data_IF_435849044294
#
_entry.id   IF_435849044294
#
_cell.length_a   1.000
_cell.length_b   1.000
_cell.length_c   1.000
_cell.angle_alpha   90.00
_cell.angle_beta   90.00
_cell.angle_gamma   90.00
#
_symmetry.space_group_name_H-M   'P 1'
#
loop_
_entity.id
_entity.type
_entity.pdbx_description
1 polymer ?
#
# COMPACT_ATOMS: atom_id res chain seq x y z
N UNK A 1 8.56 7.48 25.16
CA UNK A 1 7.33 7.51 24.11
C UNK A 1 8.31 8.68 23.44
N UNK A 2 8.23 8.33 21.84
CA UNK A 2 9.28 9.15 20.87
C UNK A 2 7.60 9.55 20.13
N UNK A 3 8.30 10.09 18.69
CA UNK A 3 7.27 10.98 17.99
C UNK A 3 6.14 10.05 17.66
N UNK A 4 6.94 9.21 17.11
CA UNK A 4 5.81 8.17 16.19
C UNK A 4 5.11 7.44 17.02
N UNK A 5 5.62 6.91 19.14
CA UNK A 5 4.82 6.28 19.55
C UNK A 5 3.54 7.39 19.86
N UNK A 6 3.64 8.76 19.77
CA UNK A 6 2.89 9.84 20.03
C UNK A 6 1.75 9.96 19.17
N UNK A 7 2.25 9.92 17.68
CA UNK A 7 1.65 9.84 16.45
C UNK A 7 0.40 8.17 16.59
N UNK A 8 0.69 7.18 17.32
CA UNK A 8 0.32 6.15 17.47
C UNK A 8 -0.76 6.13 18.30
N UNK A 9 -0.95 7.28 19.32
CA UNK A 9 -2.18 7.24 20.06
C UNK A 9 -3.13 8.11 19.64
N UNK A 10 -2.50 8.76 19.07
CA UNK A 10 -3.82 9.70 17.55
C UNK A 10 -4.15 8.67 16.47
N UNK A 11 -3.80 7.80 16.18
CA UNK A 11 -4.29 6.59 15.71
C UNK A 11 -4.84 5.81 16.41
N UNK A 12 -4.92 5.37 17.40
CA UNK A 12 -5.71 4.30 18.30
C UNK A 12 -6.70 5.22 18.36
N UNK A 13 -7.03 5.91 18.84
CA UNK A 13 -8.26 7.01 18.99
C UNK A 13 -9.30 7.31 18.26
N UNK A 14 -8.21 7.56 16.56
CA UNK A 14 -9.18 6.96 15.19
C UNK A 14 -9.44 6.25 14.95
N UNK A 15 -9.08 5.31 15.32
CA UNK A 15 -9.12 3.92 14.63
C UNK A 15 -10.95 3.60 14.66
N UNK A 16 -11.04 2.99 13.69
CA UNK A 16 -12.75 2.47 13.17
C UNK A 16 -12.94 1.03 12.93
N UNK A 17 -11.78 0.51 13.36
CA UNK A 17 -11.76 -1.07 12.74
C UNK A 17 -10.37 -1.51 13.40
N UNK A 18 -11.10 -3.13 13.79
CA UNK A 18 -10.26 -4.10 14.55
C UNK A 18 -8.45 -3.91 14.08
N UNK A 19 -8.40 -4.12 12.54
CA UNK A 19 -7.51 -4.18 12.04
C UNK A 19 -6.57 -2.65 12.29
N UNK A 20 -7.05 -1.49 12.52
CA UNK A 20 -6.54 -0.07 12.38
C UNK A 20 -5.85 -0.41 13.90
N UNK A 21 -6.94 -0.82 14.74
CA UNK A 21 -6.34 -0.86 16.58
C UNK A 21 -5.51 -1.33 16.74
N UNK A 22 -5.45 -2.74 16.09
CA UNK A 22 -4.07 -3.81 16.22
C UNK A 22 -2.52 -3.05 16.03
N UNK A 23 -2.70 -2.40 14.53
CA UNK A 23 -1.52 -1.36 14.01
C UNK A 23 -1.25 -0.58 15.33
N UNK A 24 -2.16 0.60 15.11
CA UNK A 24 -2.14 1.35 15.76
C UNK A 24 -1.08 1.05 17.80
N UNK A 25 -2.01 0.33 18.02
CA UNK A 25 -1.23 -0.37 19.50
C UNK A 25 -0.01 -1.44 19.26
N UNK A 26 0.47 -1.59 18.64
CA UNK A 26 1.57 -2.24 18.04
C UNK A 26 2.67 -1.28 17.92
N UNK A 27 2.34 -0.26 16.97
CA UNK A 27 3.18 1.14 17.09
C UNK A 27 3.62 1.79 18.14
N UNK A 28 2.41 1.97 19.08
CA UNK A 28 2.41 2.69 20.59
C UNK A 28 3.22 1.68 21.53
N UNK A 29 3.44 -0.02 21.53
CA UNK A 29 4.48 -0.80 22.26
C UNK A 29 5.76 -0.58 21.50
N UNK A 30 5.83 0.48 21.04
CA UNK A 30 7.23 0.67 20.07
C UNK A 30 7.79 -0.37 19.35
N UNK A 31 6.83 -1.57 18.55
CA UNK A 31 7.36 -2.33 17.95
C UNK A 31 8.49 -1.56 16.66
N UNK A 32 8.04 -0.80 16.17
CA UNK A 32 8.34 0.21 15.25
C UNK A 32 9.63 1.18 15.61
N UNK A 33 10.19 1.69 16.54
CA UNK A 33 10.41 2.22 17.30
C UNK A 33 11.92 1.05 17.74
N UNK A 34 11.39 0.34 17.70
CA UNK A 34 12.62 -1.03 18.00
C UNK A 34 13.20 -1.32 16.73
N UNK A 35 12.52 -1.31 15.39
CA UNK A 35 12.84 -2.12 14.46
C UNK A 35 13.98 -0.72 13.81
N UNK A 36 13.30 0.37 13.61
CA UNK A 36 14.06 1.64 13.44
C UNK A 36 15.91 2.15 14.33
N UNK A 37 15.39 1.53 15.86
CA UNK A 37 16.76 1.41 16.91
C UNK A 37 17.85 0.53 16.15
N UNK A 38 17.52 -0.51 15.91
CA UNK A 38 18.25 -2.00 15.14
C UNK A 38 19.04 -1.37 14.31
N UNK A 39 18.38 -0.99 13.23
CA UNK A 39 18.77 -0.22 11.58
C UNK A 39 19.18 0.77 11.97
N UNK A 40 19.02 1.63 13.14
CA UNK A 40 20.43 2.88 13.73
C UNK A 40 21.61 2.45 13.85
N UNK A 41 21.11 1.15 15.07
CA UNK A 41 22.80 0.83 15.50
C UNK A 41 23.83 -0.03 14.50
N UNK A 42 23.54 -0.82 13.30
CA UNK A 42 23.78 -1.09 12.33
C UNK A 42 24.54 -0.24 11.33
N UNK A 43 23.77 1.31 11.05
CA UNK A 43 24.25 2.38 10.77
C UNK A 43 25.12 3.06 10.94
N UNK A 44 25.08 3.40 12.11
CA UNK A 44 26.50 3.83 13.44
C UNK A 44 27.55 3.16 13.44
N UNK A 45 27.44 1.43 13.58
CA UNK A 45 28.76 0.72 13.71
C UNK A 45 29.23 0.54 11.84
N UNK A 46 28.76 1.03 10.69
CA UNK A 46 29.18 1.00 9.42
C UNK A 46 29.70 2.66 9.14
N UNK A 47 29.05 3.44 10.05
CA UNK A 47 29.49 4.96 9.57
C UNK A 47 31.19 4.77 10.86
N UNK A 48 31.08 4.33 11.78
CA UNK A 48 32.09 3.93 12.73
C UNK A 48 33.38 4.06 12.26
N UNK A 49 32.92 2.72 11.84
CA UNK A 49 34.08 1.61 11.04
C UNK A 49 34.84 2.49 9.58
N UNK A 50 34.01 3.71 9.10
CA UNK A 50 34.89 3.75 8.06
C UNK A 50 35.44 5.36 8.57
N UNK A 51 34.79 5.91 9.27
CA UNK A 51 35.74 6.79 9.79
C UNK A 51 37.19 6.66 10.53
N UNK A 52 36.84 5.44 11.24
CA UNK A 52 37.92 5.08 11.56
C UNK A 52 38.96 4.52 10.52
N UNK A 53 38.86 4.32 9.53
CA UNK A 53 39.22 3.68 8.31
C UNK A 53 40.22 5.14 7.83
N UNK A 54 39.50 6.40 7.99
CA UNK A 54 39.63 7.75 7.47
C UNK A 54 40.66 8.25 7.94
N UNK A 55 40.66 8.09 9.32
CA UNK A 55 41.70 8.97 10.66
C UNK A 55 43.09 8.09 10.59
N UNK A 56 42.77 6.65 10.31
CA UNK A 56 44.31 5.19 10.22
C UNK A 56 44.60 5.67 8.98
N UNK A 57 44.20 6.66 7.87
CA UNK A 57 44.61 6.15 6.55
C UNK A 57 45.72 6.46 6.27
N UNK A 58 46.74 6.93 6.90
CA UNK A 58 48.27 7.09 6.73
C UNK A 58 49.04 6.03 7.82
N UNK A 59 48.14 5.01 7.92
CA UNK A 59 49.02 3.33 8.25
C UNK A 59 48.59 2.53 7.22
N UNK A 60 49.22 2.21 5.95
CA UNK A 60 48.94 1.72 4.82
C UNK A 60 48.35 -0.07 5.06
N UNK A 61 48.93 -0.23 6.32
CA UNK A 61 48.09 -1.75 6.66
C UNK A 61 47.24 -2.23 7.83
N UNK A 62 45.98 -1.10 7.59
CA UNK A 62 45.17 -1.30 8.74
C UNK A 62 44.10 -1.08 7.61
N UNK A 63 43.24 -2.27 7.51
CA UNK A 63 41.94 -2.70 6.84
C UNK A 63 41.00 -2.56 8.23
N UNK A 64 39.83 -1.56 8.83
CA UNK A 64 39.08 -2.29 9.73
C UNK A 64 38.00 -2.60 9.43
N UNK A 65 37.76 -2.52 7.90
CA UNK A 65 36.32 -2.81 7.83
C UNK A 65 36.58 -3.76 6.41
N UNK A 66 35.85 -4.91 6.30
CA UNK A 66 36.10 -5.76 5.50
C UNK A 66 35.07 -4.89 4.59
N UNK A 67 35.33 -4.91 3.13
CA UNK A 67 34.31 -4.14 2.22
C UNK A 67 33.28 -5.00 1.97
N UNK A 68 33.45 -5.94 1.82
CA UNK A 68 32.54 -7.16 1.72
C UNK A 68 31.47 -7.46 2.85
N UNK A 69 31.82 -7.42 3.69
CA UNK A 69 30.96 -7.17 5.03
C UNK A 69 30.21 -5.68 5.12
N UNK A 70 31.05 -4.51 4.85
CA UNK A 70 30.01 -3.52 4.62
C UNK A 70 28.93 -3.38 3.84
N UNK A 71 29.19 -3.96 2.75
CA UNK A 71 28.36 -4.16 1.83
C UNK A 71 27.15 -5.12 1.68
N UNK A 72 27.15 -6.30 1.77
CA UNK A 72 26.68 -7.33 2.92
C UNK A 72 25.46 -6.49 4.38
N UNK A 73 25.89 -5.87 4.63
CA UNK A 73 25.37 -5.11 6.13
C UNK A 73 24.65 -3.84 5.45
N UNK A 74 25.25 -3.27 4.42
CA UNK A 74 24.27 -2.17 3.79
C UNK A 74 23.02 -3.08 2.77
N UNK A 75 23.43 -4.34 2.32
CA UNK A 75 22.15 -4.72 1.68
C UNK A 75 20.92 -5.31 2.46
N UNK A 76 21.37 -5.77 4.20
CA UNK A 76 20.55 -6.01 4.93
C UNK A 76 19.47 -4.94 5.61
N UNK A 77 19.87 -3.57 5.74
CA UNK A 77 19.35 -2.35 6.23
C UNK A 77 18.64 -2.18 5.09
N UNK A 78 18.88 -2.24 3.40
CA UNK A 78 18.11 -1.69 2.57
C UNK A 78 17.22 -2.22 2.11
N UNK A 79 16.79 -3.90 2.39
CA UNK A 79 15.73 -4.87 2.29
C UNK A 79 14.82 -4.35 3.16
N UNK A 80 15.57 -4.18 4.89
CA UNK A 80 14.64 -4.08 6.16
C UNK A 80 13.88 -2.41 5.50
N UNK A 81 14.46 -1.67 5.19
CA UNK A 81 14.34 -0.37 4.77
C UNK A 81 12.85 -0.63 3.75
N UNK A 82 13.17 -1.34 2.39
CA UNK A 82 12.25 -1.38 1.62
C UNK A 82 10.80 -2.45 2.18
N UNK A 83 10.88 -3.38 2.47
CA UNK A 83 10.09 -3.69 3.20
C UNK A 83 8.93 -2.93 4.29
N UNK A 84 9.48 -2.37 5.27
CA UNK A 84 9.24 -1.13 5.80
C UNK A 84 8.27 -0.70 4.89
N UNK A 85 8.75 -0.23 3.87
CA UNK A 85 8.39 1.08 2.78
C UNK A 85 7.11 0.35 2.54
N UNK A 86 7.38 -0.68 2.03
CA UNK A 86 6.06 -1.39 1.13
C UNK A 86 5.04 -1.85 2.03
N UNK A 87 5.07 -1.90 3.04
CA UNK A 87 4.18 -2.36 4.42
C UNK A 87 3.01 -0.98 4.49
N UNK A 88 3.41 0.26 3.66
CA UNK A 88 2.62 1.43 4.01
C UNK A 88 1.51 1.26 2.68
N UNK A 89 1.35 0.81 1.68
CA UNK A 89 0.07 0.50 1.00
C UNK A 89 -0.97 -0.47 1.57
N UNK A 90 -0.38 -1.33 2.55
CA UNK A 90 -1.30 -2.41 3.36
C UNK A 90 -1.83 -1.60 4.66
N UNK A 91 -0.60 -0.53 5.29
CA UNK A 91 -0.69 0.19 6.21
C UNK A 91 -2.36 1.34 5.60
N UNK A 92 -1.76 1.91 4.77
CA UNK A 92 -2.63 3.41 4.15
C UNK A 92 -4.17 2.50 3.76
N UNK A 93 -4.34 1.73 2.83
CA UNK A 93 -5.40 0.80 2.52
C UNK A 93 -6.03 0.59 4.16
N UNK A 94 -5.68 -0.11 5.15
CA UNK A 94 -6.56 -0.34 5.92
C UNK A 94 -6.96 0.77 6.96
N UNK A 95 -6.18 2.27 6.78
CA UNK A 95 -6.35 3.11 7.47
C UNK A 95 -7.38 4.28 6.66
N UNK A 96 -7.38 3.96 5.85
CA UNK A 96 -8.38 5.16 5.05
C UNK A 96 -9.47 4.30 3.98
N UNK A 97 -9.49 2.95 4.24
CA UNK A 97 -9.94 2.27 3.11
C UNK A 97 -9.83 2.09 2.09
N UNK A 98 -9.90 0.86 1.73
CA UNK A 98 -9.60 0.34 0.40
C UNK A 98 -10.31 1.23 -0.93
N UNK A 99 -9.90 1.87 -1.75
CA UNK A 99 -10.88 2.44 -2.89
C UNK A 99 -11.02 1.49 -3.76
N UNK A 100 -12.27 1.88 -4.08
CA UNK A 100 -13.44 1.23 -5.04
C UNK A 100 -13.77 2.02 -6.08
N UNK A 101 -14.04 1.72 -7.16
CA UNK A 101 -14.89 2.48 -8.00
C UNK A 101 -15.78 1.60 -8.69
N UNK A 102 -16.85 2.14 -9.10
CA UNK A 102 -18.16 1.41 -10.12
C UNK A 102 -18.37 2.17 -10.74
N UNK A 103 -18.24 1.36 -12.31
CA UNK A 103 -17.76 1.69 -13.21
C UNK A 103 -18.81 1.06 -14.40
N UNK A 104 -18.98 1.39 -15.64
CA UNK A 104 -20.55 1.14 -15.74
C UNK A 104 -21.64 1.78 -16.70
N UNK A 105 -22.45 1.29 -17.88
CA UNK A 105 -23.20 2.54 -18.50
C UNK A 105 -24.21 3.25 -17.49
N UNK A 106 -24.88 4.46 -18.14
CA UNK A 106 -26.15 4.30 -17.58
C UNK A 106 -27.24 3.36 -17.33
N UNK A 107 -27.64 3.61 -16.01
CA UNK A 107 -29.00 2.52 -15.59
C UNK A 107 -28.64 1.34 -15.77
N UNK A 108 -27.45 0.84 -15.92
CA UNK A 108 -27.01 -0.79 -14.91
C UNK A 108 -26.84 -0.72 -13.84
N UNK A 109 -27.44 0.09 -13.03
CA UNK A 109 -27.76 0.16 -11.33
C UNK A 109 -26.44 0.38 -10.42
N UNK A 110 -25.72 0.96 -11.15
CA UNK A 110 -24.59 1.61 -9.98
C UNK A 110 -25.25 2.15 -9.02
N UNK A 111 -26.02 2.99 -8.80
CA UNK A 111 -26.81 3.80 -7.56
C UNK A 111 -27.25 2.83 -6.70
N UNK A 112 -28.11 2.13 -7.38
CA UNK A 112 -28.55 0.75 -6.39
C UNK A 112 -27.95 -0.11 -6.24
N UNK A 113 -26.92 -0.90 -6.77
CA UNK A 113 -25.36 -1.25 -5.87
C UNK A 113 -25.18 -0.69 -4.97
N UNK A 114 -24.48 0.44 -5.12
CA UNK A 114 -24.28 1.18 -3.85
C UNK A 114 -24.72 1.51 -3.05
N UNK A 115 -26.20 1.68 -2.99
CA UNK A 115 -26.49 2.00 -1.83
C UNK A 115 -27.24 0.73 -0.66
N UNK A 116 -26.90 -0.31 -2.00
CA UNK A 116 -26.81 -1.68 -1.25
C UNK A 116 -25.95 -1.81 -0.21
N UNK A 117 -24.57 -2.08 -1.01
CA UNK A 117 -23.38 -1.89 -0.08
C UNK A 117 -23.21 -0.82 1.32
N UNK A 118 -24.11 -0.39 0.73
CA UNK A 118 -23.75 1.30 2.34
C UNK A 118 -24.74 0.56 3.29
N UNK A 119 -25.87 0.08 2.79
CA UNK A 119 -27.33 0.26 3.77
C UNK A 119 -26.97 -1.34 4.38
N UNK A 120 -26.25 -2.13 4.09
CA UNK A 120 -26.30 -3.44 5.14
C UNK A 120 -25.37 -3.19 6.24
N UNK A 121 -24.17 -2.15 6.66
CA UNK A 121 -23.79 -2.03 7.65
C UNK A 121 -23.73 -0.67 7.86
N UNK A 122 -24.81 0.24 8.59
CA UNK A 122 -24.42 1.20 9.41
C UNK A 122 -24.14 0.84 10.78
N UNK A 123 -22.71 0.67 11.00
CA UNK A 123 -22.21 0.71 12.29
C UNK A 123 -21.41 1.72 11.80
N UNK A 124 -22.07 2.97 13.31
CA UNK A 124 -21.70 4.21 13.81
C UNK A 124 -20.44 4.70 13.66
N UNK A 125 -20.79 5.45 12.24
CA UNK A 125 -19.60 6.48 12.33
C UNK A 125 -20.43 7.42 13.03
N UNK A 126 -19.88 7.78 13.58
CA UNK A 126 -19.40 9.41 14.55
C UNK A 126 -19.48 10.27 13.35
N UNK A 127 -20.40 11.18 13.57
CA UNK A 127 -21.23 12.50 13.15
C UNK A 127 -19.58 14.11 13.99
N UNK A 128 -18.70 13.27 13.24
CA UNK A 128 -17.72 14.62 13.64
C UNK A 128 -17.78 15.55 12.61
N UNK A 129 -18.79 16.15 12.48
CA UNK A 129 -18.53 17.96 11.78
C UNK A 129 -17.33 18.55 12.09
N UNK A 130 -16.77 18.72 11.11
CA UNK A 130 -15.35 19.26 10.60
C UNK A 130 -14.47 19.07 9.83
N UNK A 131 -15.06 20.03 8.47
CA UNK A 131 -13.76 20.10 7.65
C UNK A 131 -14.13 20.15 6.09
N UNK A 132 -14.64 21.00 5.86
CA UNK A 132 -14.44 21.66 4.31
C UNK A 132 -14.94 20.52 3.17
N UNK A 133 -16.00 21.26 2.70
CA UNK A 133 -16.47 20.65 1.48
C UNK A 133 -15.70 20.05 -0.03
N UNK A 134 -15.57 19.23 0.04
CA UNK A 134 -14.39 18.22 -0.78
C UNK A 134 -14.96 16.74 -0.74
N UNK A 135 -15.72 16.26 -1.61
CA UNK A 135 -16.08 14.91 -2.12
C UNK A 135 -16.65 13.85 -0.96
N UNK A 136 -17.82 13.52 -0.73
CA UNK A 136 -18.46 12.94 -0.04
C UNK A 136 -18.13 11.73 -0.72
N UNK A 137 -17.10 10.82 0.43
CA UNK A 137 -16.98 9.61 -0.30
C UNK A 137 -17.98 8.63 1.28
N UNK A 138 -18.17 7.65 0.65
CA UNK A 138 -19.18 6.37 0.96
C UNK A 138 -17.88 5.49 1.43
N UNK A 139 -17.91 5.14 2.47
CA UNK A 139 -17.44 4.02 3.01
C UNK A 139 -18.46 3.19 3.78
N UNK A 140 -18.17 1.95 3.61
CA UNK A 140 -18.53 0.13 4.38
C UNK A 140 -17.58 -0.21 4.98
N UNK A 141 -17.59 -1.26 5.82
CA UNK A 141 -16.99 -2.37 6.51
C UNK A 141 -17.90 -3.57 5.67
N UNK A 142 -17.06 -4.31 5.63
CA UNK A 142 -16.79 -5.59 4.58
C UNK A 142 -15.84 -6.90 5.41
N UNK A 143 -16.17 -7.66 6.21
CA UNK A 143 -15.04 -8.44 6.72
C UNK A 143 -13.96 -7.98 7.86
N UNK A 144 -14.66 -6.98 8.06
CA UNK A 144 -13.15 -5.84 8.84
C UNK A 144 -12.40 -5.27 8.61
N UNK A 145 -12.54 -5.08 7.04
CA UNK A 145 -12.24 -4.33 5.97
C UNK A 145 -12.67 -2.94 5.86
N UNK A 146 -12.50 -1.89 5.80
CA UNK A 146 -12.92 -0.74 5.57
C UNK A 146 -12.91 -0.63 3.81
N UNK A 147 -13.93 -0.43 3.49
CA UNK A 147 -13.83 -0.29 1.53
C UNK A 147 -14.36 1.43 1.41
N UNK A 148 -13.92 2.33 0.85
CA UNK A 148 -14.34 3.50 0.35
C UNK A 148 -14.63 3.44 -1.29
N UNK A 149 -15.66 3.89 -1.36
CA UNK A 149 -16.39 3.99 -2.91
C UNK A 149 -16.17 5.51 -3.46
N UNK A 150 -15.62 5.61 -4.75
CA UNK A 150 -14.91 6.96 -5.06
C UNK A 150 -15.69 7.79 -5.63
N UNK A 151 -16.37 8.41 -5.67
CA UNK A 151 -16.97 9.45 -6.32
C UNK A 151 -18.80 9.38 -6.59
N UNK A 152 -19.70 8.64 -5.18
CA UNK A 152 -20.59 8.85 -4.86
C UNK A 152 -21.58 9.78 -5.44
N UNK A 153 -21.16 10.66 -5.34
CA UNK A 153 -22.06 12.14 -5.86
C UNK A 153 -22.50 12.11 -7.27
N UNK A 154 -21.39 11.54 -8.09
CA UNK A 154 -21.68 11.00 -10.00
C UNK A 154 -22.83 9.94 -9.98
N UNK A 155 -22.20 9.26 -9.06
CA UNK A 155 -23.34 7.91 -8.78
C UNK A 155 -25.01 8.27 -8.32
N UNK A 156 -24.95 8.98 -7.23
CA UNK A 156 -26.41 9.98 -6.78
C UNK A 156 -27.35 10.27 -8.13
N UNK A 157 -26.83 11.65 -8.19
CA UNK A 157 -26.92 12.35 -9.10
C UNK A 157 -27.47 12.04 -10.79
N UNK A 158 -27.29 11.08 -11.11
CA UNK A 158 -27.79 10.61 -12.56
C UNK A 158 -29.46 10.37 -13.08
N UNK A 159 -29.99 11.82 -12.68
CA UNK A 159 -31.42 11.57 -13.03
C UNK A 159 -31.54 12.69 -14.49
N UNK A 160 -30.67 13.16 -15.14
CA UNK A 160 -30.71 14.03 -16.45
C UNK A 160 -29.31 14.47 -16.82
N UNK A 161 -28.83 13.83 -18.19
CA UNK A 161 -27.84 15.01 -18.89
C UNK A 161 -26.89 15.52 -18.46
N UNK A 162 -25.82 14.39 -19.20
CA UNK A 162 -24.50 15.02 -19.69
C UNK A 162 -23.68 13.84 -20.61
N UNK A 163 -24.10 13.26 -21.15
CA UNK A 163 -23.80 11.65 -21.48
C UNK A 163 -21.61 12.08 -21.91
N UNK A 164 -21.69 13.16 -22.18
CA UNK A 164 -19.99 12.77 -22.79
C UNK A 164 -18.90 13.56 -21.97
N UNK A 165 -19.02 14.69 -20.57
CA UNK A 165 -18.14 14.24 -19.67
C UNK A 165 -18.36 13.79 -18.56
N UNK A 166 -19.29 12.52 -18.77
CA UNK A 166 -19.13 11.35 -17.45
C UNK A 166 -18.38 10.53 -17.78
N UNK A 167 -17.82 9.70 -19.50
CA UNK A 167 -16.69 9.30 -19.32
C UNK A 167 -15.24 9.42 -19.26
N UNK A 168 -14.86 11.03 -19.04
CA UNK A 168 -13.09 11.20 -18.76
C UNK A 168 -13.43 11.50 -17.00
N UNK A 169 -14.49 11.60 -16.41
CA UNK A 169 -14.83 11.92 -14.98
C UNK A 169 -14.49 10.26 -14.14
N UNK A 170 -15.32 9.52 -14.92
CA UNK A 170 -15.20 7.98 -15.16
C UNK A 170 -13.66 7.80 -15.24
N UNK A 171 -12.77 7.97 -16.04
CA UNK A 171 -11.63 7.21 -16.22
C UNK A 171 -10.75 8.53 -15.02
N UNK A 172 -10.89 9.05 -15.08
CA UNK A 172 -9.90 10.01 -13.76
C UNK A 172 -10.29 9.45 -12.44
N UNK A 173 -11.02 9.06 -12.27
CA UNK A 173 -11.50 7.71 -10.73
C UNK A 173 -11.11 6.90 -10.81
N UNK A 174 -10.84 6.04 -11.83
CA UNK A 174 -10.29 5.05 -11.80
C UNK A 174 -9.03 4.91 -11.88
N UNK A 175 -7.87 6.12 -11.88
CA UNK A 175 -7.05 6.38 -11.26
C UNK A 175 -6.68 6.17 -9.96
N UNK A 176 -7.71 6.28 -9.04
CA UNK A 176 -7.72 6.50 -7.57
C UNK A 176 -7.59 5.05 -6.88
N UNK A 177 -8.76 4.48 -7.94
CA UNK A 177 -9.12 3.22 -7.35
C UNK A 177 -7.80 1.41 -7.33
N UNK A 178 -8.11 1.04 -6.03
CA UNK A 178 -7.24 -0.28 -6.37
C UNK A 178 -8.16 -1.08 -6.34
N UNK A 179 -9.06 -1.31 -6.37
CA UNK A 179 -10.27 -2.25 -7.04
C UNK A 179 -11.69 -1.43 -7.90
N UNK A 180 -11.69 -2.04 -9.09
CA UNK A 180 -12.71 -1.18 -10.01
C UNK A 180 -13.90 -2.59 -10.20
N UNK A 181 -14.94 -1.83 -9.99
CA UNK A 181 -16.72 -3.02 -10.09
C UNK A 181 -17.00 -2.76 -11.31
N UNK A 182 -16.79 -3.61 -12.71
CA UNK A 182 -17.22 -3.05 -14.08
C UNK A 182 -18.71 -3.73 -13.74
N UNK A 183 -19.43 -2.92 -13.83
CA UNK A 183 -21.00 -3.38 -13.48
C UNK A 183 -21.65 -3.34 -14.96
N UNK A 184 -21.86 -3.95 -15.14
CA UNK A 184 -23.02 -4.75 -16.70
C UNK A 184 -24.03 -5.36 -16.61
N UNK A 185 -25.17 -5.02 -17.57
CA UNK A 185 -26.59 -5.49 -17.76
C UNK A 185 -26.71 -6.36 -18.83
N UNK A 186 -26.01 -6.15 -19.41
CA UNK A 186 -25.48 -6.61 -21.27
C UNK A 186 -23.88 -7.10 -20.95
N UNK A 187 -24.26 -8.24 -22.83
CA UNK A 187 -22.81 -8.71 -22.64
C UNK A 187 -22.19 -7.17 -23.18
N UNK A 188 -20.83 -7.28 -22.75
CA UNK A 188 -19.94 -6.02 -23.72
C UNK A 188 -19.04 -6.19 -24.82
N UNK A 189 -19.26 -5.46 -25.42
CA UNK A 189 -18.46 -5.30 -27.12
C UNK A 189 -17.54 -5.89 -26.79
N UNK A 190 -16.41 -6.50 -28.14
CA UNK A 190 -14.86 -6.25 -28.25
C UNK A 190 -14.26 -5.51 -27.64
N UNK A 191 -14.65 -4.17 -28.28
CA UNK A 191 -14.06 -2.49 -28.11
C UNK A 191 -13.96 -2.22 -27.09
N UNK A 192 -15.08 -2.54 -26.18
CA UNK A 192 -15.23 -1.70 -24.50
C UNK A 192 -14.29 -3.00 -24.13
N UNK A 193 -14.31 -4.44 -23.75
CA UNK A 193 -13.32 -5.20 -23.54
C UNK A 193 -11.97 -5.10 -23.28
N UNK A 194 -11.41 -4.40 -24.82
CA UNK A 194 -10.14 -3.98 -24.86
C UNK A 194 -10.14 -2.28 -23.90
N UNK A 195 -10.86 -1.36 -23.85
CA UNK A 195 -10.71 -0.05 -23.48
C UNK A 195 -10.98 -0.54 -22.04
N UNK A 196 -11.81 -1.03 -21.29
CA UNK A 196 -11.68 -1.61 -20.32
C UNK A 196 -10.23 -2.30 -19.41
N UNK A 197 -9.72 -3.22 -20.24
CA UNK A 197 -8.47 -3.53 -20.17
C UNK A 197 -7.10 -3.01 -20.19
N UNK A 198 -7.35 -1.89 -21.16
CA UNK A 198 -5.82 -1.02 -21.72
C UNK A 198 -6.24 0.28 -20.29
N UNK A 199 -7.32 0.56 -19.98
CA UNK A 199 -7.54 1.52 -18.50
C UNK A 199 -7.17 1.19 -17.16
N UNK A 200 -7.56 -0.12 -16.90
CA UNK A 200 -7.61 -0.85 -15.45
C UNK A 200 -6.07 -1.57 -15.34
N UNK A 201 -4.73 -0.74 -15.80
CA UNK A 201 -3.42 -1.57 -15.74
C UNK A 201 -3.17 -1.29 -14.50
N UNK A 202 -2.10 -2.36 -13.69
CA UNK A 202 -2.27 -2.29 -12.40
C UNK A 202 -3.29 -2.60 -11.23
N UNK A 203 -4.41 -2.64 -11.72
CA UNK A 203 -5.73 -2.74 -10.68
C UNK A 203 -6.21 -3.82 -10.62
N UNK A 204 -7.26 -4.32 -9.82
CA UNK A 204 -7.91 -5.32 -9.46
C UNK A 204 -9.24 -5.13 -10.00
N UNK A 205 -9.72 -5.75 -11.46
CA UNK A 205 -10.77 -5.62 -12.05
C UNK A 205 -12.13 -6.53 -11.38
N UNK A 206 -12.75 -6.38 -11.00
CA UNK A 206 -13.94 -7.33 -11.16
C UNK A 206 -14.89 -6.99 -11.82
N UNK A 207 -15.73 -8.02 -12.51
CA UNK A 207 -16.59 -7.91 -13.76
C UNK A 207 -18.15 -8.32 -12.86
N UNK A 208 -19.08 -7.31 -12.69
CA UNK A 208 -20.11 -8.02 -12.28
C UNK A 208 -21.43 -8.09 -13.00
N UNK A 209 -21.74 -8.57 -12.97
CA UNK A 209 -23.47 -9.07 -14.45
C UNK A 209 -24.26 -8.88 -12.99
N UNK A 210 -25.53 -7.48 -13.37
CA UNK A 210 -26.49 -6.98 -12.54
C UNK A 210 -27.94 -7.81 -13.51
N UNK A 211 -29.00 -7.37 -12.56
CA UNK A 211 -30.57 -7.50 -13.10
C UNK A 211 -30.61 -8.48 -13.27
N UNK A 212 -29.87 -9.88 -12.46
CA UNK A 212 -30.18 -11.26 -12.52
C UNK A 212 -31.55 -11.79 -12.81
N UNK A 213 -32.43 -10.71 -11.55
CA UNK A 213 -33.85 -11.09 -11.41
C UNK A 213 -34.65 -10.75 -12.50
N UNK A 214 -34.05 -10.24 -13.83
CA UNK A 214 -35.02 -10.28 -15.33
C UNK A 214 -34.28 -11.26 -16.01
N UNK A 215 -33.14 -11.94 -15.60
CA UNK A 215 -32.57 -13.06 -16.67
C UNK A 215 -32.94 -14.44 -16.46
N UNK A 216 -33.92 -14.34 -15.87
CA UNK A 216 -34.33 -16.04 -16.19
C UNK A 216 -34.18 -17.15 -17.01
N UNK A 217 -34.21 -16.36 -18.89
CA UNK A 217 -33.86 -16.95 -19.54
C UNK A 217 -32.66 -17.10 -20.81
N UNK A 218 -31.59 -16.38 -19.93
CA UNK A 218 -30.18 -16.33 -21.06
C UNK A 218 -28.90 -16.52 -19.98
N UNK A 219 -29.01 -17.50 -19.00
CA UNK A 219 -27.84 -18.24 -18.43
C UNK A 219 -27.27 -18.87 -19.62
N UNK A 220 -27.21 -19.42 -20.46
CA UNK A 220 -26.44 -20.02 -21.68
C UNK A 220 -25.65 -18.85 -22.23
N UNK A 221 -26.30 -17.47 -22.61
CA UNK A 221 -25.36 -17.02 -23.78
C UNK A 221 -24.20 -16.41 -22.52
N UNK A 222 -24.16 -16.14 -21.15
CA UNK A 222 -23.10 -15.95 -20.30
C UNK A 222 -22.35 -16.91 -19.99
N UNK A 223 -22.55 -18.82 -20.27
CA UNK A 223 -21.28 -19.64 -20.38
C UNK A 223 -20.33 -18.96 -21.33
N UNK A 224 -20.82 -18.90 -22.64
CA UNK A 224 -20.13 -18.82 -23.45
C UNK A 224 -18.85 -17.70 -23.24
N UNK A 225 -19.03 -16.15 -22.37
CA UNK A 225 -18.32 -15.41 -21.95
C UNK A 225 -17.21 -16.05 -21.19
N UNK A 226 -17.64 -16.61 -20.11
CA UNK A 226 -16.58 -17.27 -19.23
C UNK A 226 -15.30 -17.89 -20.05
N UNK A 227 -15.97 -19.26 -21.00
CA UNK A 227 -14.84 -19.46 -22.21
C UNK A 227 -14.02 -18.65 -23.10
N UNK A 228 -14.66 -17.42 -23.39
CA UNK A 228 -13.69 -16.45 -24.12
C UNK A 228 -12.66 -15.78 -23.47
N UNK A 229 -12.82 -15.50 -22.00
CA UNK A 229 -11.71 -14.92 -21.56
C UNK A 229 -10.89 -15.48 -20.96
N UNK A 230 -11.22 -17.15 -20.74
CA UNK A 230 -10.13 -17.81 -20.22
C UNK A 230 -9.53 -18.91 -21.05
N UNK A 231 -8.96 -18.61 -22.34
CA UNK A 231 -8.78 -19.19 -23.61
C UNK A 231 -8.07 -18.50 -24.46
N UNK A 232 -7.07 -18.23 -24.10
CA UNK A 232 -5.74 -18.38 -24.90
C UNK A 232 -4.35 -18.75 -24.11
N UNK A 233 -4.47 -20.03 -23.67
CA UNK A 233 -3.73 -20.74 -22.93
C UNK A 233 -3.02 -22.13 -23.97
N UNK A 234 -2.36 -21.46 -25.30
CA UNK A 234 -1.49 -22.39 -25.63
C UNK A 234 -0.97 -23.11 -24.86
N UNK A 235 -0.25 -24.19 -24.74
CA UNK A 235 0.75 -25.00 -23.40
C UNK A 235 1.94 -24.55 -24.64
N UNK A 236 2.47 -23.53 -23.16
CA UNK A 236 3.75 -23.54 -23.29
C UNK A 236 4.70 -23.60 -21.71
N UNK A 237 4.84 -24.61 -21.07
CA UNK A 237 5.70 -24.93 -19.89
C UNK A 237 7.16 -23.49 -19.40
N UNK A 238 6.65 -23.45 -18.00
CA UNK A 238 7.85 -22.53 -17.50
C UNK A 238 8.06 -21.32 -17.76
N UNK A 239 7.47 -20.31 -16.48
CA UNK A 239 8.18 -19.51 -16.03
C UNK A 239 7.55 -19.18 -15.02
N UNK A 240 7.84 -18.99 -13.85
CA UNK A 240 7.27 -18.56 -12.35
C UNK A 240 7.06 -16.65 -12.64
N UNK A 241 5.75 -16.20 -12.90
CA UNK A 241 5.51 -15.13 -12.92
C UNK A 241 4.07 -14.50 -12.57
N UNK A 242 3.81 -13.97 -11.79
CA UNK A 242 2.65 -13.21 -11.50
C UNK A 242 1.11 -13.93 -11.97
N UNK A 243 0.80 -14.59 -12.16
CA UNK A 243 -0.52 -15.50 -12.55
C UNK A 243 -1.78 -14.37 -12.10
N UNK A 244 -2.25 -13.04 -13.10
CA UNK A 244 -3.08 -12.34 -12.41
C UNK A 244 -4.26 -13.31 -13.18
N UNK A 245 -4.56 -14.35 -12.36
CA UNK A 245 -5.97 -15.17 -12.72
C UNK A 245 -7.39 -13.95 -12.76
N UNK A 246 -7.90 -14.00 -13.65
CA UNK A 246 -9.09 -13.20 -14.00
C UNK A 246 -9.96 -13.49 -13.29
N UNK A 247 -10.32 -12.99 -12.41
CA UNK A 247 -11.88 -13.78 -11.18
C UNK A 247 -13.18 -14.24 -12.26
N UNK A 248 -13.94 -15.06 -11.99
CA UNK A 248 -15.05 -15.43 -12.76
C UNK A 248 -15.61 -14.46 -12.75
N UNK A 249 -16.50 -14.15 -13.66
CA UNK A 249 -17.44 -13.03 -13.69
C UNK A 249 -18.72 -13.60 -12.78
N UNK A 250 -19.24 -12.24 -11.87
CA UNK A 250 -20.27 -12.46 -10.68
C UNK A 250 -21.94 -12.23 -11.74
N UNK A 251 -22.79 -12.72 -10.83
CA UNK A 251 -23.81 -12.75 -11.12
C UNK A 251 -24.85 -12.39 -10.16
N UNK A 252 -25.77 -10.88 -10.17
CA UNK A 252 -25.85 -10.03 -8.78
C UNK A 252 -27.63 -9.65 -9.58
N UNK A 253 -27.97 -9.49 -7.92
CA UNK A 253 -29.25 -8.79 -8.49
C UNK A 253 -29.07 -7.50 -7.35
N UNK A 254 -28.37 -6.46 -7.65
CA UNK A 254 -28.71 -5.11 -6.59
C UNK A 254 -29.55 -4.52 -6.23
N UNK A 255 -31.07 -4.97 -6.65
CA UNK A 255 -32.48 -4.47 -6.39
C UNK A 255 -32.50 -5.69 -5.07
N UNK A 256 -32.76 -6.73 -5.60
CA UNK A 256 -33.27 -7.94 -4.62
C UNK A 256 -32.09 -8.32 -3.64
N UNK A 257 -30.74 -8.30 -3.77
CA UNK A 257 -29.59 -8.52 -2.56
C UNK A 257 -29.44 -9.36 -3.24
N UNK A 258 -29.77 -10.39 -4.36
CA UNK A 258 -29.04 -12.23 -4.54
C UNK A 258 -28.01 -11.41 -5.34
N UNK A 259 -26.94 -12.66 -4.18
CA UNK A 259 -25.65 -12.60 -4.83
C UNK A 259 -24.81 -11.70 -4.25
N UNK A 260 -25.30 -10.67 -3.89
CA UNK A 260 -24.40 -9.51 -3.02
C UNK A 260 -22.87 -9.90 -2.15
N UNK A 261 -23.15 -10.96 -1.28
CA UNK A 261 -22.51 -11.41 -0.12
C UNK A 261 -21.54 -12.41 -0.94
N UNK A 262 -21.51 -12.73 -2.10
CA UNK A 262 -20.63 -13.08 -2.95
C UNK A 262 -19.87 -12.28 -3.86
N UNK A 263 -20.19 -10.89 -4.33
CA UNK A 263 -19.53 -9.40 -4.28
C UNK A 263 -18.61 -9.07 -3.71
N UNK A 264 -19.08 -8.98 -1.76
CA UNK A 264 -18.52 -8.34 -0.55
C UNK A 264 -17.08 -9.39 -0.39
N UNK A 265 -17.13 -10.91 -0.92
CA UNK A 265 -16.24 -11.77 -0.45
C UNK A 265 -14.94 -11.40 -1.30
N UNK A 266 -15.47 -11.32 -2.92
CA UNK A 266 -14.58 -10.86 -3.81
C UNK A 266 -14.07 -9.45 -3.52
N UNK A 267 -14.71 -8.93 -3.29
CA UNK A 267 -13.72 -7.36 -2.92
C UNK A 267 -13.32 -7.77 -1.64
N UNK A 268 -13.25 -8.52 -0.49
CA UNK A 268 -12.26 -8.82 0.62
C UNK A 268 -11.16 -10.08 -0.41
N UNK A 269 -11.16 -10.55 -1.07
CA UNK A 269 -10.45 -11.38 -1.74
C UNK A 269 -9.52 -9.94 -2.61
N UNK A 270 -9.77 -9.44 -3.08
CA UNK A 270 -9.14 -8.43 -4.55
C UNK A 270 -8.58 -7.37 -3.87
N UNK A 271 -9.09 -7.08 -1.93
CA UNK A 271 -8.45 -6.08 -1.25
C UNK A 271 -6.70 -6.68 -0.99
N UNK A 272 -6.64 -7.57 -1.25
CA UNK A 272 -5.06 -8.43 -1.13
C UNK A 272 -4.50 -8.35 0.07
N UNK A 273 -5.48 -8.20 1.49
CA UNK A 273 -4.77 -7.51 2.63
C UNK A 273 -4.70 -8.63 3.88
N UNK A 274 -3.09 -8.80 4.20
CA UNK A 274 -2.77 -9.75 4.94
C UNK A 274 -3.55 -9.94 6.12
N UNK A 275 -3.56 -11.15 6.98
CA UNK A 275 -3.57 -11.54 8.30
C UNK A 275 -2.86 -10.66 8.84
N UNK A 276 -3.19 -9.59 9.43
CA UNK A 276 -2.29 -8.79 10.52
C UNK A 276 -2.16 -9.32 12.22
N UNK A 277 -0.65 -9.76 12.74
CA UNK A 277 -0.90 -9.77 14.00
C UNK A 277 -0.53 -8.46 14.54
N UNK A 278 -0.15 -8.45 16.22
CA UNK A 278 0.01 -7.33 17.19
C UNK A 278 1.59 -7.42 16.61
N UNK A 279 2.29 -8.08 16.24
CA UNK A 279 4.04 -8.39 16.65
C UNK A 279 4.40 -7.97 14.82
N UNK A 280 3.40 -7.81 13.92
CA UNK A 280 3.77 -7.34 12.24
C UNK A 280 3.86 -5.84 12.56
N UNK A 281 4.89 -5.11 12.16
CA UNK A 281 5.21 -3.36 12.16
C UNK A 281 4.96 -2.76 10.40
N UNK A 282 3.60 -2.23 10.52
CA UNK A 282 2.86 -1.72 9.43
C UNK A 282 3.28 -0.64 9.23
N UNK A 283 3.38 0.24 8.22
CA UNK A 283 3.39 2.04 8.06
C UNK A 283 2.58 2.25 7.83
N UNK A 284 1.50 3.18 8.83
CA UNK A 284 0.51 3.94 8.37
C UNK A 284 0.04 5.46 8.04
N UNK A 285 1.99 5.79 8.63
CA UNK A 285 2.16 7.39 8.37
C UNK A 285 2.96 7.81 6.87
N UNK A 286 1.70 8.98 6.31
CA UNK A 286 2.96 9.23 5.14
C UNK A 286 4.23 9.99 5.23
N UNK A 287 4.28 10.82 6.24
CA UNK A 287 5.44 11.33 6.89
C UNK A 287 6.95 9.99 7.37
N UNK A 288 6.53 9.06 7.39
CA UNK A 288 7.11 7.76 7.89
C UNK A 288 7.74 7.00 6.70
N UNK A 289 6.54 6.83 5.85
CA UNK A 289 6.68 6.39 4.31
C UNK A 289 7.95 7.30 3.42
N UNK A 290 7.40 8.57 3.58
CA UNK A 290 8.49 9.80 2.64
C UNK A 290 10.12 9.49 3.39
N UNK A 291 10.32 9.72 4.63
CA UNK A 291 11.23 9.50 4.85
C UNK A 291 11.71 7.89 4.85
N UNK A 292 11.05 6.97 4.66
CA UNK A 292 12.09 5.77 4.34
C UNK A 292 11.99 5.54 2.83
N UNK A 293 11.54 6.38 2.13
CA UNK A 293 12.02 6.32 1.22
C UNK A 293 13.52 7.78 0.36
N UNK A 294 12.90 8.36 1.18
CA UNK A 294 14.49 8.94 1.68
C UNK A 294 16.05 8.07 1.90
N UNK A 295 15.53 7.67 3.02
CA UNK A 295 16.63 6.68 3.23
C UNK A 295 16.86 5.64 2.20
N UNK A 296 16.13 4.55 1.92
CA UNK A 296 16.21 4.14 1.19
C UNK A 296 17.09 4.37 -0.09
N UNK A 297 16.75 6.14 -0.92
CA UNK A 297 17.42 6.20 -1.87
C UNK A 297 18.69 6.77 -1.75
N UNK A 298 19.18 6.99 -0.12
CA UNK A 298 20.64 7.56 0.20
C UNK A 298 21.01 6.16 0.85
N UNK A 299 20.43 5.18 0.81
CA UNK A 299 21.41 3.77 1.25
C UNK A 299 21.73 3.42 -0.35
N UNK A 300 20.96 3.66 -1.43
CA UNK A 300 21.21 3.12 -2.41
C UNK A 300 22.32 3.80 -2.87
N UNK A 301 22.64 4.97 -2.90
CA UNK A 301 23.94 5.66 -3.06
C UNK A 301 25.19 4.94 -2.63
N UNK A 302 24.71 5.04 -1.16
CA UNK A 302 26.19 3.99 -0.61
C UNK A 302 26.42 2.91 -1.53
N UNK A 303 25.86 2.23 -1.43
CA UNK A 303 25.75 0.75 -2.32
C UNK A 303 26.38 0.90 -3.43
N UNK A 304 25.79 1.92 -4.43
CA UNK A 304 26.14 2.38 -5.58
C UNK A 304 27.96 2.83 -5.27
N UNK A 305 28.37 3.51 -4.31
CA UNK A 305 29.57 4.17 -4.05
C UNK A 305 30.45 3.01 -3.96
N UNK A 306 30.11 2.18 -2.92
CA UNK A 306 30.93 1.06 -2.86
C UNK A 306 31.09 0.12 -3.87
N UNK A 307 30.36 -0.12 -4.75
CA UNK A 307 30.54 -0.77 -5.95
C UNK A 307 31.48 -0.56 -7.00
N UNK A 308 31.92 1.23 -6.90
CA UNK A 308 32.52 2.36 -7.72
C UNK A 308 33.51 1.94 -7.44
N UNK A 309 33.91 1.40 -5.90
CA UNK A 309 35.30 1.64 -5.21
C UNK A 309 35.64 2.78 -4.64
N UNK A 310 34.45 3.92 -4.82
CA UNK A 310 34.74 5.46 -3.31
C UNK A 310 35.18 5.06 -2.40
N UNK A 311 36.09 6.69 -2.19
CA UNK A 311 36.69 7.17 -1.33
C UNK A 311 35.90 6.81 0.18
N UNK A 312 36.21 6.51 1.34
CA UNK A 312 35.22 5.87 2.79
C UNK A 312 34.35 7.37 2.64
N UNK A 313 34.76 8.56 2.73
CA UNK A 313 34.55 9.89 3.49
C UNK A 313 33.28 10.18 2.67
N UNK A 314 33.03 10.25 0.89
CA UNK A 314 31.47 9.96 0.23
C UNK A 314 31.18 9.15 0.87
N UNK A 315 31.46 7.79 1.09
CA UNK A 315 30.12 6.58 1.45
C UNK A 315 29.26 6.95 2.70
N UNK A 316 30.62 7.41 4.21
CA UNK A 316 30.04 8.37 5.19
C UNK A 316 29.11 9.39 5.46
N UNK A 317 29.42 10.18 4.31
CA UNK A 317 28.45 11.17 4.27
C UNK A 317 26.74 10.53 3.68
N UNK A 318 26.86 10.03 2.97
CA UNK A 318 25.66 8.97 2.64
C UNK A 318 25.23 8.53 3.50
N UNK A 319 25.91 8.12 4.75
CA UNK A 319 25.31 6.74 5.47
C UNK A 319 24.60 7.82 6.65
N UNK A 320 25.88 9.02 7.02
CA UNK A 320 25.32 10.27 7.96
C UNK A 320 23.62 10.86 7.40
N UNK A 321 23.33 10.93 5.97
CA UNK A 321 21.99 11.34 5.78
C UNK A 321 21.48 10.04 6.16
N UNK A 322 21.68 8.76 5.68
CA UNK A 322 20.26 7.94 5.92
C UNK A 322 20.08 7.52 7.56
N UNK A 323 20.95 8.05 8.39
CA UNK A 323 21.03 8.17 9.50
C UNK A 323 19.47 9.35 9.90
N UNK A 324 20.29 10.46 9.56
CA UNK A 324 19.37 11.94 10.08
C UNK A 324 17.86 11.68 9.20
N UNK A 325 17.60 10.77 7.93
CA UNK A 325 15.67 10.36 7.52
C UNK A 325 15.79 9.23 8.35
N UNK A 326 16.21 8.42 9.00
CA UNK A 326 15.60 7.33 10.16
C UNK A 326 15.52 8.24 11.46
N UNK A 327 16.36 9.12 11.78
CA UNK A 327 16.19 9.96 13.18
C UNK A 327 14.74 10.87 12.73
N UNK A 328 14.70 11.38 12.08
CA UNK A 328 13.12 11.97 11.63
C UNK A 328 11.58 10.97 11.96
N UNK A 329 11.96 10.17 12.25
CA UNK A 329 10.30 9.18 12.27
C UNK A 329 10.57 9.09 13.75
N UNK A 330 11.43 8.88 14.28
CA UNK A 330 11.53 9.15 15.72
C UNK A 330 11.55 10.43 16.66
N UNK A 331 12.15 11.14 16.11
CA UNK A 331 12.13 12.57 16.58
C UNK A 331 13.78 12.69 17.12
N UNK A 332 14.12 11.76 16.85
CA UNK A 332 15.80 11.79 17.27
C UNK A 332 16.60 12.30 16.24
N UNK A 333 17.26 13.67 16.69
CA UNK A 333 18.97 13.70 15.89
C UNK A 333 19.73 13.50 16.51
N UNK A 334 21.02 12.80 15.39
CA UNK A 334 22.01 12.16 15.65
C UNK A 334 22.98 13.47 15.92
N UNK A 335 24.15 13.75 17.20
CA UNK A 335 24.69 14.13 16.86
C UNK A 335 26.22 13.20 16.64
N UNK A 336 27.60 14.32 16.43
CA UNK A 336 28.66 14.02 16.10
C UNK A 336 29.12 13.50 17.44
N UNK A 337 28.95 13.84 18.33
CA UNK A 337 28.74 13.21 19.71
C UNK A 337 28.43 11.54 20.04
N UNK A 338 27.47 11.01 19.12
CA UNK A 338 27.08 9.67 19.13
C UNK A 338 27.93 8.84 18.47
N UNK A 339 28.65 9.52 17.16
CA UNK A 339 29.11 8.64 16.28
C UNK A 339 30.27 8.65 17.24
N UNK A 340 31.42 9.69 17.67
CA UNK A 340 32.36 9.38 18.75
C UNK A 340 32.34 8.39 19.91
N UNK A 341 30.88 8.50 20.58
CA UNK A 341 30.76 7.79 21.64
C UNK A 341 30.69 6.20 21.34
N UNK A 342 30.43 6.37 20.52
CA UNK A 342 29.75 4.52 19.82
C UNK A 342 31.53 4.09 19.15
N UNK A 343 32.40 5.21 18.38
CA UNK A 343 33.93 4.67 18.53
C UNK A 343 34.46 4.13 19.46
N UNK A 344 34.32 5.26 20.52
CA UNK A 344 34.95 4.69 21.94
C UNK A 344 34.83 3.64 22.71
N UNK A 345 33.36 3.62 22.64
CA UNK A 345 32.75 2.52 23.33
C UNK A 345 33.15 1.10 22.18
N UNK A 346 32.81 0.25 21.29
CA UNK A 346 33.56 -0.42 20.45
C UNK A 346 34.73 -0.41 20.20
N UNK A 347 35.38 0.17 19.73
CA UNK A 347 37.16 -0.04 19.53
C UNK A 347 38.13 0.60 20.45
N UNK A 348 37.38 0.91 21.72
CA UNK A 348 38.99 0.65 22.61
C UNK A 348 39.82 1.65 22.31
N UNK A 349 39.77 2.50 21.97
CA UNK A 349 40.91 3.48 21.96
C UNK A 349 41.36 4.21 22.64
N UNK A 350 41.88 4.18 23.62
CA UNK A 350 42.64 4.72 24.65
C UNK A 350 42.97 3.64 25.98
N UNK A 351 43.30 2.79 25.97
CA UNK A 351 43.72 1.66 26.73
C UNK A 351 45.14 1.62 26.75
#
# INVERSE_FOLDING_TARGET
MDLSQAEAVADLIASTNKATHKMALSQLKGHFSNELSLLREKLLKMTSLLELELDFSDHEELEFADRSELQALAEEINHKITTLAHSFETGNALKQGVAVAIVGKTNVGKSTLLNRLLHEEKAIVSDIHGTTRDVIEDTTLIDGITFRFIDTAGIRKTDDVVENIGIERTFQKMEEAKIVIWLLDEQPSASEIEEMKLKNQGKKLLVVFNKMDKLENDKLAFDKFTHSCGSDSSESESSEGESNEAESPLFISARTGENVSSLEQALVRAADIPEITENDVIITSARHYEALLRAHNSLSRVLESMEMGMSGDIIAEDLKMVLEELGEITGGQISSQETLNNIFKHFCIGK
#
